data_IF_594029830325
#
_entry.id   IF_594029830325
#
_cell.length_a   1.000
_cell.length_b   1.000
_cell.length_c   1.000
_cell.angle_alpha   90.00
_cell.angle_beta   90.00
_cell.angle_gamma   90.00
#
_symmetry.space_group_name_H-M   'P 1'
#
loop_
_entity.id
_entity.type
_entity.pdbx_description
1 polymer ?
#
# COMPACT_ATOMS: atom_id res chain seq x y z
N UNK A 1 -9.62 37.61 77.41
CA UNK A 1 -10.81 36.80 77.63
C UNK A 1 -10.80 35.19 76.42
N UNK A 2 -10.63 34.20 76.82
CA UNK A 2 -11.22 32.87 76.68
C UNK A 2 -11.33 32.59 75.20
N UNK A 3 -11.00 31.36 74.81
CA UNK A 3 -10.43 30.17 75.68
C UNK A 3 -10.03 29.19 74.62
N UNK A 4 -9.14 27.96 74.68
CA UNK A 4 -9.16 26.71 74.29
C UNK A 4 -9.34 25.79 73.24
N UNK A 5 -8.31 25.76 72.50
CA UNK A 5 -8.46 24.30 71.86
C UNK A 5 -8.84 23.04 70.61
N UNK A 6 -7.32 23.05 69.84
CA UNK A 6 -7.22 22.10 69.02
C UNK A 6 -8.36 20.31 69.18
N UNK A 7 -8.19 20.40 67.72
CA UNK A 7 -8.46 18.84 66.81
C UNK A 7 -9.85 17.87 67.23
N UNK A 8 -9.92 17.02 66.64
CA UNK A 8 -8.85 15.98 65.90
C UNK A 8 -9.42 15.11 64.23
N UNK A 9 -8.70 14.51 63.46
CA UNK A 9 -9.08 13.68 62.83
C UNK A 9 -9.27 12.08 62.95
N UNK A 10 -10.27 11.95 62.02
CA UNK A 10 -9.61 10.19 62.50
C UNK A 10 -9.60 9.36 60.88
N UNK A 11 -8.40 8.74 60.78
CA UNK A 11 -7.69 7.34 60.77
C UNK A 11 -8.64 6.57 59.79
N UNK A 12 -7.63 5.49 59.37
CA UNK A 12 -7.84 4.57 58.53
C UNK A 12 -8.27 3.28 59.50
N UNK A 13 -9.36 2.55 58.13
CA UNK A 13 -9.73 1.47 58.43
C UNK A 13 -9.31 0.46 57.20
N UNK A 14 -7.78 -0.73 57.52
CA UNK A 14 -7.37 -1.90 56.66
C UNK A 14 -8.32 -3.22 56.21
N UNK A 15 -8.25 -3.56 55.43
CA UNK A 15 -8.54 -4.96 55.15
C UNK A 15 -9.72 -5.79 54.80
N UNK A 16 -10.37 -6.61 53.73
CA UNK A 16 -9.76 -7.71 53.77
C UNK A 16 -10.41 -9.09 52.40
N UNK A 17 -9.23 -8.86 51.98
CA UNK A 17 -9.02 -10.02 51.01
C UNK A 17 -9.61 -11.53 51.40
N UNK A 18 -10.90 -12.29 50.56
CA UNK A 18 -10.89 -13.24 50.84
C UNK A 18 -11.83 -13.92 49.36
N UNK A 19 -10.78 -14.28 48.47
CA UNK A 19 -11.41 -15.78 47.58
C UNK A 19 -12.98 -16.51 47.74
N UNK A 20 -13.88 -16.58 47.29
CA UNK A 20 -14.48 -18.42 46.59
C UNK A 20 -15.14 -18.37 45.77
N UNK A 21 -14.64 -19.09 45.09
CA UNK A 21 -14.54 -20.45 44.69
C UNK A 21 -15.94 -20.79 43.91
N UNK A 22 -15.78 -21.56 42.91
CA UNK A 22 -16.64 -22.15 41.86
C UNK A 22 -17.96 -22.83 43.14
N UNK A 23 -19.15 -23.42 42.07
CA UNK A 23 -19.21 -24.78 42.23
C UNK A 23 -18.98 -25.46 41.39
N UNK A 24 -18.40 -26.23 41.37
CA UNK A 24 -18.34 -27.68 40.44
C UNK A 24 -19.46 -28.28 40.79
N UNK A 25 -20.28 -29.05 40.72
CA UNK A 25 -20.95 -30.06 40.19
C UNK A 25 -20.69 -30.79 39.30
N UNK A 26 -19.61 -32.50 40.40
CA UNK A 26 -19.67 -33.53 39.69
C UNK A 26 -19.79 -34.46 40.35
N UNK A 27 -20.64 -35.32 40.30
CA UNK A 27 -21.37 -36.65 40.72
C UNK A 27 -22.61 -37.31 39.75
N UNK A 28 -22.62 -38.38 39.16
CA UNK A 28 -22.24 -39.51 39.09
C UNK A 28 -22.42 -40.72 38.20
N UNK A 29 -21.45 -41.71 37.60
CA UNK A 29 -21.94 -42.88 37.22
C UNK A 29 -22.57 -43.26 35.98
N UNK A 30 -21.56 -44.04 34.85
CA UNK A 30 -21.67 -44.60 33.81
C UNK A 30 -22.39 -46.08 34.53
N UNK A 31 -23.03 -46.87 33.75
CA UNK A 31 -22.03 -48.13 33.24
C UNK A 31 -22.48 -47.75 31.82
N UNK A 32 -21.69 -48.35 30.45
CA UNK A 32 -21.44 -50.29 30.05
C UNK A 32 -22.59 -50.85 29.51
N UNK A 33 -22.35 -51.03 27.85
CA UNK A 33 -22.35 -52.13 27.57
C UNK A 33 -22.86 -51.63 26.11
N UNK A 34 -22.66 -52.01 24.58
CA UNK A 34 -21.90 -53.18 24.69
C UNK A 34 -22.54 -53.41 22.95
N UNK A 35 -21.41 -53.81 22.31
CA UNK A 35 -21.68 -54.97 20.88
C UNK A 35 -21.66 -53.92 19.33
N UNK A 36 -20.61 -53.37 18.78
CA UNK A 36 -19.84 -54.38 18.16
C UNK A 36 -20.38 -55.05 16.56
N UNK A 37 -19.75 -54.83 15.84
CA UNK A 37 -19.84 -56.13 14.72
C UNK A 37 -20.59 -54.98 13.26
N UNK A 38 -20.16 -55.16 11.68
CA UNK A 38 -19.03 -55.56 11.09
C UNK A 38 -18.79 -54.70 9.42
N UNK A 39 -17.64 -54.47 8.91
CA UNK A 39 -16.93 -55.59 8.29
C UNK A 39 -17.47 -55.72 7.06
N UNK A 40 -17.11 -55.19 5.88
CA UNK A 40 -17.69 -55.60 4.55
C UNK A 40 -17.05 -54.73 3.65
N UNK A 41 -15.74 -55.00 2.73
CA UNK A 41 -14.75 -55.65 1.80
C UNK A 41 -15.64 -54.81 0.32
N UNK A 42 -14.68 -54.20 -0.24
CA UNK A 42 -14.40 -54.66 -1.71
C UNK A 42 -15.75 -54.15 -2.69
N UNK A 43 -15.31 -53.32 -3.93
CA UNK A 43 -15.33 -53.92 -5.03
C UNK A 43 -14.56 -52.69 -6.29
N UNK A 44 -13.59 -53.19 -6.78
CA UNK A 44 -13.47 -52.73 -8.03
C UNK A 44 -14.20 -52.67 -8.85
N UNK A 45 -14.37 -51.96 -10.37
CA UNK A 45 -14.84 -52.10 -11.78
C UNK A 45 -14.04 -51.07 -12.45
N UNK A 46 -13.16 -51.64 -13.41
CA UNK A 46 -12.40 -51.54 -14.28
C UNK A 46 -13.45 -51.69 -15.43
N UNK A 47 -13.41 -50.68 -16.35
CA UNK A 47 -14.10 -51.51 -17.52
C UNK A 47 -13.27 -50.40 -18.75
N UNK A 48 -12.92 -51.59 -19.58
CA UNK A 48 -12.30 -51.53 -20.77
C UNK A 48 -12.96 -52.93 -21.90
N UNK A 49 -13.05 -52.37 -22.90
CA UNK A 49 -13.21 -52.66 -24.10
C UNK A 49 -13.86 -52.24 -25.33
N UNK A 50 -13.38 -51.91 -26.32
CA UNK A 50 -13.12 -52.54 -27.75
C UNK A 50 -14.10 -52.83 -28.39
N UNK A 51 -14.30 -52.20 -29.66
CA UNK A 51 -13.81 -52.64 -31.01
C UNK A 51 -14.14 -51.46 -32.53
N UNK A 52 -13.24 -51.28 -32.91
CA UNK A 52 -12.75 -51.29 -34.40
C UNK A 52 -13.13 -51.28 -35.81
N UNK A 53 -12.67 -50.72 -36.82
CA UNK A 53 -13.00 -50.84 -37.83
C UNK A 53 -13.46 -49.20 -38.70
N UNK A 54 -13.14 -49.16 -40.09
CA UNK A 54 -12.14 -48.85 -41.30
C UNK A 54 -12.63 -48.94 -42.36
N UNK A 55 -11.86 -47.96 -42.99
CA UNK A 55 -11.83 -47.72 -44.57
C UNK A 55 -11.71 -46.19 -45.05
N UNK A 56 -10.44 -46.36 -45.30
CA UNK A 56 -10.08 -46.43 -46.92
C UNK A 56 -10.28 -45.22 -47.76
N UNK A 57 -9.23 -44.77 -48.36
CA UNK A 57 -9.33 -44.28 -50.03
C UNK A 57 -8.15 -42.79 -50.00
N UNK A 58 -7.18 -43.24 -49.79
CA UNK A 58 -6.43 -42.68 -51.22
C UNK A 58 -6.45 -41.13 -52.22
N UNK A 59 -5.50 -40.97 -52.35
CA UNK A 59 -3.69 -41.29 -52.57
C UNK A 59 -2.66 -40.22 -52.90
N UNK A 60 -1.44 -40.22 -53.27
CA UNK A 60 -0.61 -39.47 -53.94
C UNK A 60 -0.66 -37.82 -54.41
N UNK A 61 0.70 -37.45 -54.90
CA UNK A 61 2.11 -37.99 -54.99
C UNK A 61 2.43 -36.90 -54.39
N UNK A 62 4.32 -37.23 -54.09
CA UNK A 62 5.49 -36.68 -55.18
C UNK A 62 5.64 -35.58 -54.88
N UNK A 63 7.35 -34.93 -54.43
CA UNK A 63 8.65 -35.92 -55.19
C UNK A 63 9.61 -35.13 -53.98
N UNK A 64 10.68 -35.35 -53.93
CA UNK A 64 12.22 -35.23 -53.56
C UNK A 64 12.83 -33.97 -53.65
N UNK A 65 13.82 -34.00 -52.47
CA UNK A 65 15.18 -33.37 -52.57
C UNK A 65 16.17 -32.77 -53.26
N UNK A 66 16.70 -31.84 -53.29
CA UNK A 66 18.37 -32.04 -52.93
C UNK A 66 19.21 -30.22 -52.35
N UNK A 67 19.98 -30.44 -51.60
CA UNK A 67 20.96 -29.45 -51.23
C UNK A 67 21.98 -28.95 -51.91
N UNK A 68 22.77 -28.19 -51.32
CA UNK A 68 24.19 -27.89 -50.79
C UNK A 68 24.85 -26.88 -50.41
N UNK A 69 25.51 -26.89 -49.51
CA UNK A 69 27.25 -26.56 -49.19
C UNK A 69 26.62 -24.40 -49.32
N UNK A 70 27.54 -24.26 -48.09
CA UNK A 70 28.24 -23.49 -47.31
C UNK A 70 29.84 -23.20 -48.02
N UNK A 71 30.79 -22.16 -47.75
CA UNK A 71 31.00 -20.74 -47.03
C UNK A 71 31.21 -19.47 -47.89
N UNK A 72 32.15 -18.54 -47.11
CA UNK A 72 32.31 -17.64 -46.58
C UNK A 72 33.11 -16.39 -47.06
N UNK A 73 33.25 -15.10 -47.31
CA UNK A 73 34.43 -13.96 -46.71
C UNK A 73 34.03 -12.78 -46.53
N UNK A 74 34.47 -11.92 -46.04
CA UNK A 74 34.95 -10.84 -46.07
C UNK A 74 34.82 -9.31 -46.39
N UNK A 75 34.67 -8.00 -45.75
CA UNK A 75 35.32 -7.00 -46.10
C UNK A 75 35.18 -6.04 -46.71
N UNK A 76 34.97 -4.75 -46.54
CA UNK A 76 35.52 -3.31 -46.73
C UNK A 76 34.51 -2.11 -45.63
N UNK A 77 34.87 -1.43 -45.15
CA UNK A 77 35.75 -0.26 -44.90
C UNK A 77 35.09 0.81 -45.69
N UNK A 78 34.64 1.95 -44.26
CA UNK A 78 33.56 2.88 -45.04
C UNK A 78 34.59 4.42 -44.36
N UNK A 79 35.92 4.82 -45.25
CA UNK A 79 36.22 5.92 -44.93
C UNK A 79 35.20 8.08 -44.76
N UNK A 80 35.53 8.15 -44.20
CA UNK A 80 34.88 9.65 -43.97
C UNK A 80 36.00 10.75 -43.67
N UNK A 81 36.28 11.63 -44.14
CA UNK A 81 37.05 13.31 -43.93
C UNK A 81 36.51 13.82 -42.89
N UNK A 82 38.15 14.44 -42.41
CA UNK A 82 38.62 15.55 -42.11
C UNK A 82 38.37 16.71 -42.78
N UNK A 83 37.91 17.77 -42.06
CA UNK A 83 38.72 18.98 -42.75
C UNK A 83 38.00 20.42 -41.86
N UNK A 84 38.41 21.95 -41.80
CA UNK A 84 39.15 22.48 -40.40
C UNK A 84 38.55 24.06 -40.52
N UNK A 85 38.55 24.33 -39.30
CA UNK A 85 39.21 25.69 -39.13
C UNK A 85 38.72 26.75 -37.96
N UNK A 86 39.31 27.19 -37.31
CA UNK A 86 39.71 27.96 -36.60
C UNK A 86 39.69 29.22 -37.20
N UNK A 87 39.05 30.44 -36.33
CA UNK A 87 40.12 31.88 -36.72
C UNK A 87 39.29 32.55 -36.45
N UNK A 88 40.01 33.96 -35.29
CA UNK A 88 40.20 35.41 -34.84
C UNK A 88 39.05 35.50 -33.92
N UNK A 89 39.01 36.05 -32.68
CA UNK A 89 40.16 37.37 -32.44
C UNK A 89 40.34 37.74 -30.82
N UNK A 90 41.93 38.30 -30.80
CA UNK A 90 42.78 38.46 -29.49
C UNK A 90 41.86 39.55 -28.72
N UNK A 91 43.15 39.44 -27.53
CA UNK A 91 42.95 39.57 -26.07
C UNK A 91 42.52 41.47 -26.20
N UNK A 92 41.94 41.55 -24.49
CA UNK A 92 41.91 43.13 -23.71
C UNK A 92 41.68 42.62 -22.21
N UNK A 93 42.89 43.02 -21.73
CA UNK A 93 43.01 43.05 -20.47
C UNK A 93 42.02 44.22 -20.23
N UNK A 94 41.19 43.87 -19.32
CA UNK A 94 40.36 45.23 -18.43
C UNK A 94 40.35 44.56 -16.98
N UNK A 95 41.08 45.48 -15.78
CA UNK A 95 41.37 45.00 -14.43
C UNK A 95 40.01 46.23 -14.08
N UNK A 96 38.91 45.26 -13.60
CA UNK A 96 37.83 46.34 -12.69
C UNK A 96 37.91 45.43 -11.27
N UNK A 97 38.50 45.57 -10.39
CA UNK A 97 38.75 45.15 -9.45
C UNK A 97 37.44 45.82 -8.47
N UNK A 98 36.51 44.86 -8.20
CA UNK A 98 35.08 44.78 -7.37
C UNK A 98 35.57 43.74 -6.03
N UNK A 99 36.10 44.06 -5.02
CA UNK A 99 36.06 43.67 -3.70
C UNK A 99 34.64 43.24 -3.65
N UNK A 100 34.37 41.93 -3.75
CA UNK A 100 32.86 41.06 -2.57
C UNK A 100 34.03 40.41 -1.92
N UNK A 101 33.36 40.26 -0.31
CA UNK A 101 33.88 39.51 0.71
C UNK A 101 33.78 38.00 0.53
N UNK A 102 34.64 37.42 1.18
CA UNK A 102 34.56 35.84 0.61
C UNK A 102 34.30 35.13 2.09
N UNK A 103 32.83 35.22 2.26
CA UNK A 103 32.33 34.68 3.65
C UNK A 103 30.92 34.16 2.97
N UNK A 104 30.75 32.88 2.75
CA UNK A 104 29.64 31.81 2.61
C UNK A 104 29.70 30.74 2.06
N UNK A 105 30.78 30.63 1.08
CA UNK A 105 31.16 29.25 0.03
C UNK A 105 31.36 28.01 0.42
N UNK A 106 32.25 27.83 1.60
CA UNK A 106 32.79 27.21 1.71
C UNK A 106 31.70 25.66 2.48
N UNK A 107 30.73 26.22 3.03
CA UNK A 107 29.68 25.82 3.67
C UNK A 107 28.72 24.56 2.88
N UNK A 108 28.33 25.06 2.12
CA UNK A 108 27.39 24.79 0.94
C UNK A 108 28.18 23.52 0.17
N UNK A 109 29.00 23.70 -0.19
CA UNK A 109 30.12 23.12 -1.13
C UNK A 109 30.14 21.74 -0.22
N UNK A 110 30.47 21.32 1.10
CA UNK A 110 31.07 20.59 1.92
C UNK A 110 29.76 19.84 2.31
N UNK A 111 28.61 19.92 2.69
CA UNK A 111 27.30 19.76 2.63
C UNK A 111 27.07 19.37 1.87
N UNK A 112 27.32 19.53 0.55
CA UNK A 112 26.81 18.97 -0.94
C UNK A 112 27.31 17.75 -1.08
N UNK A 113 28.56 17.50 -0.98
CA UNK A 113 29.73 16.53 -1.14
C UNK A 113 29.55 15.51 -0.07
N UNK A 114 29.34 16.09 1.38
CA UNK A 114 28.65 14.85 2.22
C UNK A 114 27.24 14.68 1.87
N UNK A 115 26.32 15.13 1.60
CA UNK A 115 25.13 14.28 0.94
C UNK A 115 25.00 13.20 -0.48
N UNK A 116 25.67 13.89 -1.01
CA UNK A 116 26.41 12.74 -2.54
C UNK A 116 27.11 11.92 -1.94
N UNK A 117 28.03 11.85 -1.11
CA UNK A 117 28.59 10.65 -0.62
C UNK A 117 27.85 9.86 0.24
N UNK A 118 26.88 10.34 0.87
CA UNK A 118 25.37 9.02 1.58
C UNK A 118 24.88 8.97 0.34
N UNK A 119 24.31 9.83 -0.55
CA UNK A 119 23.59 8.96 -1.17
C UNK A 119 24.15 8.06 -2.58
N UNK A 120 25.02 8.19 -2.50
CA UNK A 120 26.33 7.17 -3.17
C UNK A 120 26.03 6.12 -2.74
N UNK A 121 26.58 5.88 -1.70
CA UNK A 121 26.11 4.57 -0.85
C UNK A 121 25.05 3.84 -0.45
N UNK A 122 24.19 5.17 0.03
CA UNK A 122 23.03 3.95 -0.20
C UNK A 122 22.32 3.47 -1.19
N UNK A 123 22.81 4.57 -2.74
CA UNK A 123 22.29 3.86 -4.01
C UNK A 123 23.22 2.20 -4.46
N UNK A 124 24.07 2.18 -3.51
CA UNK A 124 25.64 0.62 -3.60
C UNK A 124 24.72 -0.26 -2.63
N UNK A 125 24.81 0.39 -1.65
CA UNK A 125 23.86 -0.51 -0.60
C UNK A 125 23.00 -1.59 -1.33
N UNK A 126 21.88 -0.32 -1.98
CA UNK A 126 20.43 -0.91 -2.19
C UNK A 126 20.27 -1.29 -3.64
N UNK A 127 22.00 -1.52 -4.56
CA UNK A 127 22.16 -2.25 -5.92
C UNK A 127 21.23 -3.68 -6.11
N UNK A 128 20.55 -4.03 -5.67
CA UNK A 128 19.74 -5.52 -6.10
C UNK A 128 19.81 -5.77 -7.53
N UNK A 129 20.44 -6.80 -7.89
CA UNK A 129 20.12 -7.44 -8.93
C UNK A 129 18.63 -7.14 -9.71
N UNK A 130 17.35 -8.07 -9.56
CA UNK A 130 16.36 -7.39 -9.37
C UNK A 130 15.96 -6.03 -9.37
N UNK A 131 15.18 -4.94 -10.66
CA UNK A 131 14.58 -4.18 -10.40
C UNK A 131 13.63 -3.92 -9.40
N UNK A 132 12.55 -5.10 -8.98
CA UNK A 132 11.49 -4.79 -8.07
C UNK A 132 12.83 -4.78 -6.77
N UNK A 133 13.33 -6.03 -6.29
CA UNK A 133 14.11 -5.18 -5.01
C UNK A 133 14.68 -4.12 -5.11
N UNK A 134 15.62 -3.89 -6.15
CA UNK A 134 16.24 -1.95 -5.92
C UNK A 134 14.90 -1.31 -5.54
N UNK A 135 13.95 -1.47 -6.05
CA UNK A 135 12.73 -0.49 -5.48
C UNK A 135 12.26 -0.91 -3.84
N UNK A 136 11.60 -1.71 -3.71
CA UNK A 136 10.93 -2.55 -2.73
C UNK A 136 11.14 -2.15 -1.24
N UNK A 137 12.64 -2.77 -1.57
CA UNK A 137 13.82 -3.07 -0.03
C UNK A 137 13.93 -1.85 0.18
N UNK A 138 14.60 -0.54 -0.34
CA UNK A 138 14.96 0.63 -0.22
C UNK A 138 13.83 1.25 0.78
N UNK A 139 12.54 1.26 -0.07
CA UNK A 139 11.13 2.11 -0.20
C UNK A 139 10.80 1.30 0.98
N UNK A 140 10.26 -0.10 1.55
CA UNK A 140 9.89 -0.28 2.95
C UNK A 140 11.07 -0.17 3.79
N UNK A 141 12.13 -0.01 4.08
CA UNK A 141 13.64 0.36 5.19
C UNK A 141 12.99 1.85 5.40
N UNK A 142 12.82 2.74 3.91
CA UNK A 142 12.65 3.85 4.99
C UNK A 142 11.11 4.24 5.06
N UNK A 143 10.06 3.34 4.92
CA UNK A 143 8.84 3.56 5.77
C UNK A 143 9.18 3.05 7.29
N UNK A 144 10.13 1.89 7.50
CA UNK A 144 10.55 1.53 8.85
C UNK A 144 11.23 2.66 9.79
N UNK A 145 12.32 3.40 8.92
CA UNK A 145 12.76 4.47 9.54
C UNK A 145 12.08 5.97 9.59
N UNK A 146 10.93 6.14 8.90
CA UNK A 146 10.14 7.29 9.44
C UNK A 146 9.56 7.00 10.31
N UNK A 147 8.77 5.79 10.48
CA UNK A 147 7.80 5.03 11.97
C UNK A 147 8.85 5.10 12.59
N UNK A 148 9.76 4.65 12.97
CA UNK A 148 10.93 4.46 14.43
C UNK A 148 11.27 6.06 14.47
N UNK A 149 11.51 6.65 13.07
CA UNK A 149 12.06 8.19 13.79
C UNK A 149 10.60 8.85 14.23
N UNK A 150 9.23 8.59 14.21
CA UNK A 150 8.07 9.40 14.40
C UNK A 150 7.89 8.42 16.00
N UNK A 151 7.96 6.78 15.96
CA UNK A 151 7.58 6.14 17.49
C UNK A 151 8.35 6.48 18.63
N UNK A 152 10.15 6.62 18.61
CA UNK A 152 11.09 7.05 19.24
C UNK A 152 10.62 8.02 20.19
N UNK A 153 11.04 9.26 19.60
CA UNK A 153 10.39 10.18 20.32
C UNK A 153 8.56 10.42 20.95
N UNK A 154 7.86 10.07 20.04
CA UNK A 154 6.51 9.17 20.77
C UNK A 154 6.77 8.76 21.58
N UNK A 155 6.97 7.88 22.00
CA UNK A 155 6.96 6.52 23.23
C UNK A 155 7.70 7.49 24.50
N UNK A 156 9.06 8.03 23.83
CA UNK A 156 9.64 8.81 25.13
C UNK A 156 8.76 10.00 26.05
N UNK A 157 7.86 10.89 25.27
CA UNK A 157 6.88 12.24 25.26
C UNK A 157 5.37 11.44 25.56
N UNK A 158 5.32 9.94 25.27
CA UNK A 158 3.99 9.61 25.79
C UNK A 158 2.42 10.48 25.27
N UNK A 159 3.13 10.77 23.69
CA UNK A 159 2.29 11.19 22.66
C UNK A 159 1.95 10.34 21.67
N UNK A 160 0.59 10.27 21.28
CA UNK A 160 -0.02 9.40 19.79
C UNK A 160 -0.34 10.97 19.15
N UNK A 161 -0.41 11.89 18.90
CA UNK A 161 -0.14 12.93 18.17
C UNK A 161 0.51 12.62 16.55
N UNK A 162 1.27 12.16 16.84
CA UNK A 162 2.11 12.23 15.11
C UNK A 162 1.67 10.24 14.87
N UNK A 163 1.05 10.03 15.55
CA UNK A 163 0.83 8.57 14.83
C UNK A 163 0.48 8.62 13.92
N UNK A 164 -1.28 9.21 13.76
CA UNK A 164 -1.79 9.22 12.09
C UNK A 164 -1.23 9.99 10.75
N UNK A 165 -0.67 11.05 11.49
CA UNK A 165 0.45 11.98 10.49
C UNK A 165 1.17 11.15 10.46
N UNK A 166 2.45 10.60 11.00
CA UNK A 166 3.71 9.49 10.59
C UNK A 166 3.01 8.79 9.48
N UNK A 167 2.22 8.27 9.55
CA UNK A 167 1.66 7.41 8.45
C UNK A 167 1.43 7.38 6.99
N UNK A 168 0.53 9.27 7.20
CA UNK A 168 0.17 9.93 6.09
C UNK A 168 1.58 10.45 5.34
N UNK A 169 2.19 10.36 6.16
CA UNK A 169 3.26 11.40 5.91
C UNK A 169 4.38 9.97 5.05
N UNK A 170 4.35 8.91 5.95
CA UNK A 170 4.75 7.92 4.75
C UNK A 170 4.69 7.31 3.89
N UNK A 171 3.19 7.34 3.60
CA UNK A 171 2.87 6.74 2.21
C UNK A 171 3.55 7.69 1.20
N UNK A 172 2.94 9.48 1.57
CA UNK A 172 3.64 10.33 0.80
C UNK A 172 5.22 10.25 0.59
N UNK A 173 5.69 10.08 1.24
CA UNK A 173 7.44 9.75 1.72
C UNK A 173 8.05 8.45 0.61
N UNK A 174 7.37 7.63 0.94
CA UNK A 174 7.74 5.92 0.52
C UNK A 174 7.12 6.24 -0.77
N UNK A 175 5.96 6.65 -1.15
CA UNK A 175 5.15 6.77 -2.78
C UNK A 175 6.31 7.27 -3.74
N UNK A 176 6.79 8.61 -2.82
CA UNK A 176 7.86 9.50 -3.85
C UNK A 176 8.46 8.96 -4.29
N UNK A 177 9.54 8.38 -2.95
CA UNK A 177 10.93 7.30 -2.68
C UNK A 177 11.01 6.27 -4.07
N UNK A 178 9.68 5.47 -4.04
CA UNK A 178 9.80 4.60 -4.98
C UNK A 178 9.73 5.17 -6.43
N UNK A 179 9.17 6.10 -6.47
CA UNK A 179 8.89 6.59 -7.93
C UNK A 179 10.13 7.44 -8.26
N UNK A 180 11.04 8.14 -7.75
CA UNK A 180 12.49 8.86 -8.08
C UNK A 180 13.57 7.89 -8.13
N UNK A 181 13.19 6.78 -7.27
CA UNK A 181 14.87 6.46 -6.76
C UNK A 181 14.92 5.69 -8.10
N UNK A 182 14.19 4.50 -9.03
CA UNK A 182 14.76 4.31 -10.19
C UNK A 182 15.55 5.21 -10.95
N UNK A 183 14.82 6.28 -10.77
CA UNK A 183 15.44 7.20 -11.53
C UNK A 183 16.92 8.55 -11.04
N UNK A 184 16.58 8.12 -10.12
CA UNK A 184 18.15 9.09 -9.31
C UNK A 184 19.69 7.89 -9.90
N UNK A 185 19.23 6.29 -9.89
CA UNK A 185 20.53 5.92 -10.46
C UNK A 185 20.85 5.62 -11.82
N UNK A 186 19.58 5.57 -12.15
CA UNK A 186 19.67 5.95 -14.07
C UNK A 186 20.67 6.96 -14.49
N UNK A 187 20.28 8.68 -13.80
CA UNK A 187 20.94 9.79 -14.20
C UNK A 187 22.57 9.59 -13.20
N UNK A 188 22.24 8.94 -12.15
CA UNK A 188 23.83 9.46 -11.26
C UNK A 188 24.64 8.33 -12.17
N UNK A 189 24.38 7.22 -12.62
CA UNK A 189 24.87 6.55 -13.75
C UNK A 189 25.44 6.98 -14.88
N UNK A 190 24.62 8.69 -15.50
CA UNK A 190 24.82 9.20 -16.51
C UNK A 190 25.34 10.36 -15.87
N UNK A 191 25.91 10.13 -15.16
CA UNK A 191 26.78 11.66 -14.38
C UNK A 191 25.77 12.91 -13.97
N UNK A 192 24.85 12.41 -14.04
CA UNK A 192 23.54 13.52 -13.67
C UNK A 192 22.57 13.36 -12.69
N UNK A 193 22.77 14.27 -11.49
CA UNK A 193 22.16 14.49 -10.52
C UNK A 193 20.71 14.72 -10.30
N UNK A 194 20.47 15.67 -11.52
CA UNK A 194 19.10 16.63 -11.54
C UNK A 194 17.59 15.65 -11.62
N UNK A 195 17.22 16.18 -10.90
CA UNK A 195 15.67 15.42 -10.57
C UNK A 195 14.82 15.76 -11.96
N UNK A 196 14.37 14.71 -12.77
CA UNK A 196 13.30 14.87 -14.18
C UNK A 196 12.23 15.87 -13.49
N UNK A 197 11.39 16.56 -14.06
CA UNK A 197 10.34 17.04 -13.80
C UNK A 197 9.23 16.17 -14.37
N UNK A 198 8.07 16.27 -13.99
CA UNK A 198 6.94 14.91 -13.35
C UNK A 198 6.32 15.08 -14.96
N UNK A 199 6.52 16.58 -15.32
CA UNK A 199 6.17 16.36 -17.24
C UNK A 199 6.43 15.10 -17.93
N UNK A 200 7.73 15.32 -17.89
CA UNK A 200 8.11 14.20 -18.49
C UNK A 200 7.63 12.73 -18.44
N UNK A 201 7.10 12.38 -17.69
CA UNK A 201 5.95 11.02 -17.77
C UNK A 201 4.87 11.34 -18.46
N UNK A 202 4.54 12.13 -19.64
CA UNK A 202 3.78 11.96 -20.84
C UNK A 202 4.33 11.89 -21.73
N UNK A 203 5.92 12.21 -22.01
CA UNK A 203 6.13 12.07 -23.20
C UNK A 203 6.85 10.61 -23.75
N UNK A 204 7.26 10.47 -25.07
CA UNK A 204 7.85 9.55 -25.33
C UNK A 204 9.25 9.14 -25.08
N UNK A 205 9.78 8.41 -24.58
CA UNK A 205 10.80 8.55 -24.15
C UNK A 205 11.79 8.74 -22.34
N UNK A 206 10.25 10.03 -21.74
CA UNK A 206 10.19 10.56 -20.55
C UNK A 206 11.32 9.55 -20.00
N UNK A 207 11.12 10.19 -18.07
CA UNK A 207 11.74 9.85 -17.31
C UNK A 207 11.23 8.58 -16.99
N UNK A 208 9.65 8.52 -16.79
CA UNK A 208 9.01 7.73 -16.28
C UNK A 208 7.36 7.51 -17.31
N UNK A 209 6.92 5.94 -17.44
CA UNK A 209 5.61 6.04 -17.81
C UNK A 209 4.59 6.67 -17.15
N UNK A 210 3.26 7.50 -17.86
CA UNK A 210 2.12 8.10 -17.15
C UNK A 210 1.53 7.38 -16.17
N UNK A 211 1.44 6.02 -16.40
CA UNK A 211 1.35 4.78 -15.47
C UNK A 211 1.99 5.39 -14.08
N UNK A 212 2.68 4.91 -13.80
CA UNK A 212 3.59 5.57 -12.58
C UNK A 212 3.28 6.48 -11.54
N UNK A 213 3.04 7.70 -12.88
CA UNK A 213 2.41 9.14 -11.91
C UNK A 213 1.01 8.81 -11.49
N UNK A 214 0.17 8.00 -12.64
CA UNK A 214 -1.49 7.84 -11.94
C UNK A 214 -1.08 6.73 -10.86
N UNK A 215 -1.02 5.82 -10.48
CA UNK A 215 -1.09 5.00 -9.47
C UNK A 215 0.02 5.27 -8.14
N UNK A 216 0.84 6.50 -8.62
CA UNK A 216 1.56 6.74 -7.24
C UNK A 216 0.88 8.07 -7.19
N UNK A 217 0.15 8.81 -7.84
CA UNK A 217 -1.02 9.56 -7.51
C UNK A 217 -2.07 9.36 -6.95
N UNK A 218 -2.71 8.11 -7.27
CA UNK A 218 -3.88 7.89 -6.69
C UNK A 218 -3.54 7.23 -5.47
N UNK A 219 -2.71 6.69 -5.09
CA UNK A 219 -2.59 6.27 -3.72
C UNK A 219 -2.16 7.37 -3.16
N UNK A 220 -1.17 8.61 -3.36
CA UNK A 220 -1.31 9.62 -2.57
C UNK A 220 -2.54 10.36 -2.11
N UNK A 221 -3.15 10.59 -3.02
CA UNK A 221 -4.43 11.44 -2.96
C UNK A 221 -5.12 10.51 -1.94
N UNK A 222 -5.75 9.31 -2.08
CA UNK A 222 -5.86 8.45 -0.81
C UNK A 222 -5.37 8.88 0.57
N UNK A 223 -3.85 8.81 0.73
CA UNK A 223 -3.34 8.88 2.08
C UNK A 223 -3.61 10.13 2.19
N UNK A 224 -3.32 11.23 1.72
CA UNK A 224 -3.67 12.55 2.15
C UNK A 224 -5.00 12.94 2.52
N UNK A 225 -5.48 12.59 1.34
CA UNK A 225 -7.04 12.63 2.15
C UNK A 225 -7.92 12.05 4.09
N UNK A 226 -7.43 10.38 3.56
CA UNK A 226 -7.36 10.02 5.04
C UNK A 226 -6.31 10.53 6.13
N UNK A 227 -5.41 10.80 6.04
CA UNK A 227 -5.13 11.85 6.65
C UNK A 227 -4.86 13.41 7.25
N UNK A 228 -5.91 14.48 5.86
CA UNK A 228 -6.21 15.26 6.38
C UNK A 228 -7.84 15.21 7.56
N UNK A 229 -8.04 13.98 7.19
CA UNK A 229 -9.39 14.01 7.89
C UNK A 229 -9.33 13.11 9.23
N UNK A 230 -8.11 12.47 9.67
CA UNK A 230 -7.72 12.08 10.81
C UNK A 230 -6.93 13.08 11.38
N UNK A 231 -6.04 14.25 10.79
CA UNK A 231 -5.67 15.26 11.37
C UNK A 231 -6.30 15.88 12.26
N UNK A 232 -7.37 16.29 11.42
CA UNK A 232 -8.91 17.47 11.89
C UNK A 232 -9.36 16.57 13.21
N UNK A 233 -9.85 15.34 13.04
CA UNK A 233 -10.23 14.60 14.37
C UNK A 233 -9.40 15.07 15.47
N UNK A 234 -8.00 14.48 15.36
CA UNK A 234 -7.42 14.87 16.40
C UNK A 234 -7.16 16.34 16.74
N UNK A 235 -7.06 17.34 16.33
CA UNK A 235 -7.02 18.24 16.73
C UNK A 235 -8.22 18.86 17.20
N UNK A 236 -9.01 18.07 17.18
CA UNK A 236 -11.08 18.65 17.67
C UNK A 236 -11.48 17.80 18.70
N UNK A 237 -10.22 16.58 19.11
CA UNK A 237 -10.75 15.66 20.37
C UNK A 237 -9.21 15.88 21.26
N UNK A 238 -9.29 17.25 21.45
CA UNK A 238 -8.00 17.88 22.02
C UNK A 238 -6.57 16.98 22.34
N UNK A 239 -6.61 15.96 21.32
CA UNK A 239 -5.65 15.41 20.93
C UNK A 239 -5.40 14.06 21.59
N UNK A 240 -6.38 13.27 22.34
CA UNK A 240 -6.40 12.36 22.44
C UNK A 240 -7.31 11.04 22.06
N UNK A 241 -6.65 9.80 21.64
CA UNK A 241 -7.01 8.80 21.18
C UNK A 241 -7.22 7.45 22.21
N UNK A 242 -7.97 7.00 22.23
CA UNK A 242 -8.65 6.27 23.47
C UNK A 242 -8.14 4.56 23.26
N UNK A 243 -7.31 4.61 21.89
CA UNK A 243 -6.82 3.46 21.14
C UNK A 243 -5.66 2.99 22.30
N UNK A 244 -4.64 4.35 22.53
CA UNK A 244 -3.24 4.61 23.11
C UNK A 244 -3.46 4.61 24.45
N UNK A 245 -4.42 4.55 25.00
CA UNK A 245 -4.70 4.56 26.54
C UNK A 245 -4.10 3.49 27.44
N UNK A 246 -3.93 1.90 26.70
CA UNK A 246 -3.58 0.94 27.29
C UNK A 246 -2.11 0.72 27.09
N UNK A 247 -1.25 1.60 25.99
CA UNK A 247 0.05 1.47 25.41
C UNK A 247 1.23 2.55 26.17
N UNK A 248 0.24 3.87 26.12
CA UNK A 248 1.40 4.76 26.76
C UNK A 248 2.50 4.05 27.65
N UNK A 249 1.78 3.03 28.46
CA UNK A 249 3.24 3.01 30.08
C UNK A 249 3.82 1.60 29.15
N UNK A 250 3.75 1.57 27.92
CA UNK A 250 4.70 0.35 27.96
C UNK A 250 5.32 1.12 26.33
N UNK A 251 6.47 1.51 26.38
CA UNK A 251 7.38 2.45 25.62
C UNK A 251 7.50 1.54 24.06
N UNK A 252 7.94 0.00 24.75
CA UNK A 252 8.42 -0.86 23.71
C UNK A 252 6.83 -1.63 22.96
N UNK A 253 5.95 -1.76 23.65
CA UNK A 253 4.23 -2.18 22.92
C UNK A 253 4.14 -0.52 22.28
N UNK A 254 4.49 0.36 22.45
CA UNK A 254 4.17 1.92 22.12
C UNK A 254 5.07 2.07 20.29
N UNK A 255 6.04 1.74 20.74
CA UNK A 255 6.96 1.72 18.93
C UNK A 255 6.90 0.70 18.30
N UNK A 256 6.32 -0.58 18.52
CA UNK A 256 5.86 -1.20 17.93
C UNK A 256 5.08 -1.12 17.33
N UNK A 257 3.49 -0.34 17.78
CA UNK A 257 2.36 0.02 16.84
C UNK A 257 3.13 1.26 15.84
N UNK A 258 4.13 1.81 15.62
CA UNK A 258 4.47 2.66 14.40
C UNK A 258 5.19 1.45 13.75
N UNK A 259 5.93 0.38 13.91
CA UNK A 259 6.50 -0.32 13.39
C UNK A 259 5.69 -1.43 12.50
N UNK A 260 4.25 -1.49 13.28
CA UNK A 260 3.22 -1.88 12.51
C UNK A 260 2.69 -1.74 11.60
N UNK A 261 2.53 -0.02 11.28
CA UNK A 261 2.34 1.23 10.78
C UNK A 261 2.62 0.82 9.09
N UNK A 262 4.27 0.83 9.72
CA UNK A 262 5.59 0.56 8.56
C UNK A 262 4.93 -0.87 7.83
N UNK A 263 4.66 -1.96 8.37
CA UNK A 263 4.24 -2.82 7.66
C UNK A 263 3.23 -2.57 6.90
N UNK A 264 1.91 -1.78 7.46
CA UNK A 264 0.41 -1.59 6.85
C UNK A 264 0.79 -0.45 5.47
N UNK A 265 1.54 0.28 5.82
CA UNK A 265 1.83 1.50 5.07
C UNK A 265 2.62 0.40 3.64
N UNK A 266 3.38 -0.38 3.50
CA UNK A 266 4.50 -0.95 2.91
C UNK A 266 3.56 -1.95 2.38
N UNK A 267 2.37 -2.80 2.72
CA UNK A 267 1.48 -3.54 2.27
C UNK A 267 1.06 -2.48 0.68
N UNK A 268 0.26 -1.99 1.31
CA UNK A 268 -0.31 -1.35 0.77
C UNK A 268 -0.10 0.00 -0.44
N UNK A 269 1.06 -0.20 -0.38
CA UNK A 269 1.95 0.61 -1.47
C UNK A 269 2.46 -0.45 -2.51
N UNK A 270 3.14 -1.84 -2.27
CA UNK A 270 3.26 -3.04 -2.78
C UNK A 270 2.59 -2.93 -4.05
N UNK A 271 1.63 -2.71 -4.57
CA UNK A 271 1.39 -2.17 -5.99
C UNK A 271 1.75 -0.83 -6.73
N UNK A 272 2.09 -0.16 -6.12
CA UNK A 272 2.86 1.50 -6.76
C UNK A 272 3.80 0.65 -6.69
N UNK A 273 4.56 0.16 -5.94
CA UNK A 273 6.45 0.01 -5.61
C UNK A 273 6.78 -0.97 -6.95
N UNK A 274 5.52 -1.90 -6.59
CA UNK A 274 5.95 -2.81 -7.87
C UNK A 274 5.76 -2.19 -9.25
N UNK A 275 5.15 -1.21 -9.43
CA UNK A 275 5.12 -0.78 -10.88
C UNK A 275 6.16 0.39 -11.15
N UNK A 276 6.04 1.48 -10.30
CA UNK A 276 7.46 1.68 -9.87
C UNK A 276 9.06 1.49 -10.25
N UNK A 277 9.09 0.17 -9.93
CA UNK A 277 10.12 -0.49 -10.42
C UNK A 277 10.33 -1.31 -11.65
N UNK A 278 9.34 -1.08 -12.60
CA UNK A 278 9.77 -1.18 -13.72
C UNK A 278 10.60 -0.39 -14.86
N UNK A 279 11.15 -0.95 -15.47
CA UNK A 279 12.17 0.08 -15.87
C UNK A 279 11.96 0.95 -17.14
N UNK A 280 11.95 2.36 -17.94
CA UNK A 280 11.13 3.04 -18.80
C UNK A 280 11.24 2.30 -20.14
N UNK A 281 12.46 1.94 -20.55
CA UNK A 281 12.41 0.72 -21.34
C UNK A 281 11.45 -0.30 -21.95
N UNK A 282 10.91 -1.12 -21.05
CA UNK A 282 10.26 -1.84 -20.98
C UNK A 282 9.00 -1.43 -20.90
N UNK A 283 8.47 0.07 -20.93
CA UNK A 283 7.05 0.28 -21.42
C UNK A 283 6.99 1.05 -22.51
N UNK A 284 8.03 1.41 -22.80
CA UNK A 284 7.96 1.28 -24.49
C UNK A 284 7.33 0.59 -25.71
N UNK A 285 7.69 -1.05 -25.22
CA UNK A 285 7.03 -1.83 -25.44
C UNK A 285 5.23 -2.12 -25.00
N UNK A 286 4.75 -1.75 -24.65
CA UNK A 286 3.55 -1.48 -23.63
C UNK A 286 2.57 -0.57 -24.69
N UNK A 287 1.29 -1.11 -25.16
CA UNK A 287 0.44 -0.32 -25.41
C UNK A 287 0.14 0.96 -24.52
N UNK A 288 0.27 2.12 -25.30
CA UNK A 288 -0.33 3.42 -25.01
C UNK A 288 -1.32 4.01 -23.78
N UNK A 289 -2.02 3.14 -23.90
CA UNK A 289 -3.59 2.56 -23.55
C UNK A 289 -4.15 0.69 -23.02
N UNK A 290 -4.18 0.78 -22.27
CA UNK A 290 -4.73 -0.83 -22.17
C UNK A 290 -6.27 -0.73 -21.56
N UNK A 291 -7.34 -2.15 -21.53
CA UNK A 291 -8.44 -1.93 -21.06
C UNK A 291 -8.74 -2.08 -19.18
N UNK A 292 -7.10 -2.35 -19.24
CA UNK A 292 -7.21 -2.14 -17.51
C UNK A 292 -6.76 -1.13 -17.05
N UNK A 293 -6.00 -0.22 -17.73
CA UNK A 293 -6.13 1.21 -17.05
C UNK A 293 -7.24 1.83 -16.98
N UNK A 294 -8.10 1.83 -17.95
CA UNK A 294 -9.76 2.40 -18.00
C UNK A 294 -10.63 1.92 -17.15
N UNK A 295 -10.49 0.62 -17.29
CA UNK A 295 -11.44 -0.43 -16.12
C UNK A 295 -10.81 0.45 -14.37
N UNK A 296 -9.46 0.34 -14.26
CA UNK A 296 -8.67 0.34 -12.94
C UNK A 296 -8.88 1.40 -12.34
N UNK A 297 -8.60 2.94 -13.44
CA UNK A 297 -8.84 4.07 -13.14
C UNK A 297 -10.10 4.43 -12.89
N UNK A 298 -11.37 3.97 -13.73
CA UNK A 298 -12.97 4.10 -13.68
C UNK A 298 -13.15 4.02 -11.73
N UNK A 299 -12.56 2.77 -11.83
CA UNK A 299 -13.00 2.06 -10.78
C UNK A 299 -12.49 2.85 -9.44
N UNK A 300 -10.98 2.78 -9.90
CA UNK A 300 -10.81 3.66 -8.03
C UNK A 300 -11.47 5.34 -8.44
N UNK A 301 -11.59 6.06 -9.64
CA UNK A 301 -12.38 7.26 -9.30
C UNK A 301 -13.85 7.15 -8.53
N UNK A 302 -14.51 5.78 -9.10
CA UNK A 302 -15.97 5.54 -8.57
C UNK A 302 -15.87 5.19 -6.79
N UNK A 303 -14.71 4.40 -6.65
CA UNK A 303 -14.43 4.14 -5.21
C UNK A 303 -14.13 5.20 -4.44
N UNK A 304 -13.40 6.28 -4.77
CA UNK A 304 -12.94 7.15 -3.88
C UNK A 304 -14.14 8.29 -3.95
N UNK A 305 -14.86 8.47 -4.97
CA UNK A 305 -16.15 9.26 -4.82
C UNK A 305 -17.05 9.08 -3.95
N UNK A 306 -17.59 7.14 -4.30
CA UNK A 306 -18.20 6.85 -3.29
C UNK A 306 -17.73 7.12 -1.52
N UNK A 307 -16.50 6.73 -1.21
CA UNK A 307 -15.53 7.15 0.22
C UNK A 307 -15.62 8.19 0.53
N UNK A 308 -15.66 9.30 -0.22
CA UNK A 308 -15.69 10.75 -0.03
C UNK A 308 -16.88 11.14 0.97
N UNK A 309 -17.85 10.97 -0.08
CA UNK A 309 -19.32 11.05 -0.43
C UNK A 309 -19.75 10.29 1.19
N UNK A 310 -19.74 9.49 1.47
CA UNK A 310 -19.67 8.50 3.03
C UNK A 310 -19.70 9.35 3.87
N UNK A 311 -18.34 9.52 3.85
CA UNK A 311 -17.82 10.55 4.73
C UNK A 311 -18.10 12.06 5.29
N UNK A 312 -18.57 12.48 4.31
CA UNK A 312 -18.72 13.84 3.85
C UNK A 312 -20.01 13.78 4.81
N UNK A 313 -21.26 12.86 4.29
CA UNK A 313 -22.55 12.71 4.94
C UNK A 313 -22.46 12.64 6.30
N UNK A 314 -21.88 11.72 6.74
CA UNK A 314 -21.38 11.09 8.22
C UNK A 314 -20.96 12.23 8.70
N UNK A 315 -20.25 13.02 8.24
CA UNK A 315 -19.84 14.27 9.19
C UNK A 315 -20.51 14.99 9.09
N UNK A 316 -21.34 15.44 7.98
CA UNK A 316 -22.46 16.67 8.07
C UNK A 316 -23.54 16.18 9.59
N UNK A 317 -23.98 14.80 8.95
CA UNK A 317 -25.00 14.32 10.21
C UNK A 317 -24.15 14.07 11.91
N UNK A 318 -22.76 14.08 11.96
CA UNK A 318 -22.47 14.42 13.48
C UNK A 318 -22.57 15.70 13.46
N UNK A 319 -22.16 16.50 13.06
CA UNK A 319 -21.94 18.55 12.92
C UNK A 319 -23.81 18.60 13.30
N UNK A 320 -24.48 18.14 12.68
CA UNK A 320 -25.82 18.98 12.98
C UNK A 320 -26.50 18.32 14.00
N UNK A 321 -25.93 16.78 14.32
CA UNK A 321 -26.35 16.44 15.60
C UNK A 321 -25.82 17.20 16.85
N UNK A 322 -24.69 17.65 17.02
CA UNK A 322 -24.13 18.31 17.97
C UNK A 322 -24.89 19.93 17.95
N UNK A 323 -25.12 20.46 16.61
CA UNK A 323 -25.76 21.77 16.73
C UNK A 323 -27.41 21.89 16.84
N UNK A 324 -27.67 20.43 17.82
CA UNK A 324 -28.72 19.94 17.85
C UNK A 324 -30.09 20.17 17.30
N UNK A 325 -29.41 20.33 15.71
CA UNK A 325 -30.20 20.04 14.53
C UNK A 325 -31.22 19.09 14.50
N UNK A 326 -31.20 17.68 14.63
CA UNK A 326 -31.83 16.68 14.84
C UNK A 326 -31.43 15.85 16.05
N UNK A 327 -32.54 14.95 16.58
CA UNK A 327 -31.80 14.20 17.89
C UNK A 327 -31.84 12.38 17.42
N UNK A 328 -31.62 12.29 16.11
CA UNK A 328 -31.44 11.03 15.63
C UNK A 328 -30.45 9.82 15.91
N UNK A 329 -30.82 8.58 16.44
CA UNK A 329 -29.37 8.19 17.22
C UNK A 329 -28.65 7.33 16.52
N UNK A 330 -28.80 6.96 14.88
CA UNK A 330 -27.75 6.79 14.20
C UNK A 330 -28.21 7.23 12.81
N UNK A 331 -27.65 7.22 12.00
CA UNK A 331 -27.49 7.40 10.46
C UNK A 331 -28.32 6.37 9.74
N UNK A 332 -29.03 6.55 9.11
CA UNK A 332 -29.97 5.57 8.43
C UNK A 332 -30.47 5.63 7.04
N UNK A 333 -29.44 6.99 6.75
CA UNK A 333 -30.07 7.80 5.19
C UNK A 333 -29.45 7.90 4.09
N UNK A 334 -29.52 8.30 3.14
CA UNK A 334 -28.92 8.52 2.43
C UNK A 334 -27.66 7.12 1.68
N UNK A 335 -26.15 7.53 1.51
CA UNK A 335 -25.42 5.94 0.67
C UNK A 335 -25.82 5.23 2.39
N UNK A 336 -26.25 5.11 3.51
CA UNK A 336 -26.18 4.30 4.73
C UNK A 336 -27.82 3.64 4.38
N UNK A 337 -28.37 3.81 3.37
CA UNK A 337 -29.77 3.07 3.51
C UNK A 337 -29.50 2.05 2.32
N UNK A 338 -28.23 2.39 1.72
CA UNK A 338 -27.81 1.56 0.60
C UNK A 338 -27.13 0.11 1.23
N UNK A 339 -26.41 0.78 1.87
CA UNK A 339 -25.62 -0.37 2.46
C UNK A 339 -25.21 0.28 4.14
N UNK A 340 -24.64 -0.35 4.94
CA UNK A 340 -24.02 -0.47 6.32
C UNK A 340 -22.65 0.64 6.45
N UNK A 341 -21.76 -0.30 5.37
CA UNK A 341 -20.26 0.81 5.18
C UNK A 341 -20.24 0.76 4.38
N UNK A 342 -20.84 2.20 3.58
CA UNK A 342 -20.46 2.95 1.85
C UNK A 342 -18.66 3.17 1.97
N UNK A 343 -18.54 3.86 2.90
CA UNK A 343 -16.87 4.30 2.66
C UNK A 343 -15.62 3.15 3.33
N UNK A 344 -16.24 1.93 3.69
CA UNK A 344 -15.33 0.73 3.56
C UNK A 344 -15.52 0.15 2.09
N UNK A 345 -17.01 0.13 1.51
CA UNK A 345 -16.94 -0.53 -0.06
C UNK A 345 -16.07 0.80 -0.84
N UNK A 346 -16.09 2.12 -0.93
CA UNK A 346 -15.42 2.57 -1.23
C UNK A 346 -13.78 2.07 -1.61
N UNK A 347 -13.34 2.39 -0.31
CA UNK A 347 -12.12 2.06 0.37
C UNK A 347 -11.44 0.91 -1.05
N UNK A 348 -12.52 -0.48 -0.46
CA UNK A 348 -12.06 -1.54 -1.09
C UNK A 348 -11.85 -1.58 -2.52
N UNK A 349 -13.15 -0.98 -3.13
CA UNK A 349 -12.74 -0.47 -4.68
C UNK A 349 -11.88 0.24 -5.02
N UNK A 350 -11.94 1.23 -4.78
CA UNK A 350 -10.66 2.27 -5.06
C UNK A 350 -9.22 1.15 -4.72
N UNK A 351 -8.94 0.35 -4.14
CA UNK A 351 -7.70 -0.06 -3.72
C UNK A 351 -7.59 -1.03 -5.19
N UNK A 352 -8.85 -1.88 -5.43
CA UNK A 352 -8.85 -2.88 -6.42
C UNK A 352 -9.35 -2.30 -7.82
N UNK A 353 -9.32 -0.76 -7.83
CA UNK A 353 -9.33 -0.35 -9.17
C UNK A 353 -7.62 -0.25 -9.60
N UNK A 354 -6.96 0.91 -8.57
CA UNK A 354 -5.62 0.65 -8.11
C UNK A 354 -4.51 -0.49 -8.90
N UNK A 355 -5.54 -1.73 -8.08
CA UNK A 355 -4.79 -3.28 -8.26
C UNK A 355 -4.92 -3.76 -9.56
N UNK A 356 -6.19 -3.41 -10.48
CA UNK A 356 -6.31 -3.27 -11.62
C UNK A 356 -5.56 -2.89 -13.16
N UNK A 357 -5.29 -1.39 -12.72
CA UNK A 357 -4.38 -0.67 -13.44
C UNK A 357 -2.93 -1.37 -13.36
N UNK A 358 -2.24 -1.59 -12.23
CA UNK A 358 -1.00 -2.50 -11.81
C UNK A 358 -0.79 -3.56 -12.09
N UNK A 359 -1.60 -4.86 -12.07
CA UNK A 359 -1.85 -5.67 -12.98
C UNK A 359 -2.31 -6.09 -13.79
N UNK A 360 -2.41 -5.45 -15.24
CA UNK A 360 -2.48 -5.56 -16.47
C UNK A 360 -0.96 -5.16 -16.79
N UNK A 361 -0.30 -4.01 -16.04
CA UNK A 361 1.09 -3.56 -16.71
C UNK A 361 2.11 -4.73 -16.50
N UNK A 362 1.86 -5.31 -15.39
CA UNK A 362 2.45 -5.76 -14.50
C UNK A 362 2.63 -7.15 -15.19
N UNK A 363 1.61 -7.80 -15.98
CA UNK A 363 1.42 -9.21 -16.42
C UNK A 363 1.66 -9.06 -18.08
N UNK A 364 1.72 -7.79 -18.79
CA UNK A 364 2.27 -7.34 -19.58
C UNK A 364 3.65 -8.32 -20.27
N UNK A 365 3.88 -8.93 -21.23
CA UNK A 365 5.38 -9.66 -21.78
C UNK A 365 6.61 -8.70 -21.41
N UNK A 366 6.42 -7.54 -22.38
CA UNK A 366 7.64 -6.45 -21.80
C UNK A 366 8.14 -6.59 -20.32
N UNK A 367 7.40 -6.23 -19.97
CA UNK A 367 7.51 -5.72 -18.18
C UNK A 367 8.02 -7.09 -17.39
N UNK A 368 7.56 -8.41 -17.42
CA UNK A 368 7.86 -9.39 -17.19
C UNK A 368 9.39 -10.09 -17.97
N UNK A 369 9.69 -10.15 -19.08
CA UNK A 369 10.99 -9.78 -19.63
C UNK A 369 12.07 -8.84 -18.49
N UNK A 370 11.46 -7.53 -18.34
CA UNK A 370 12.54 -6.50 -17.86
C UNK A 370 12.28 -6.75 -16.85
N UNK A 371 11.73 -7.49 -15.98
CA UNK A 371 11.79 -8.06 -14.26
C UNK A 371 12.23 -9.18 -13.72
N UNK A 372 12.57 -9.83 -15.07
CA UNK A 372 13.22 -11.03 -15.37
C UNK A 372 12.07 -12.38 -14.64
N UNK A 373 10.81 -12.35 -14.65
CA UNK A 373 9.85 -13.27 -14.23
C UNK A 373 8.61 -13.32 -15.70
N UNK A 374 9.69 -14.11 -16.57
CA UNK A 374 8.76 -14.54 -17.62
C UNK A 374 8.32 -16.10 -18.07
N UNK A 375 8.77 -17.08 -16.28
CA UNK A 375 7.95 -18.05 -16.49
C UNK A 375 6.72 -17.67 -15.91
N UNK A 376 5.14 -18.66 -16.31
CA UNK A 376 3.93 -18.76 -15.86
C UNK A 376 3.94 -18.07 -14.47
N UNK A 377 4.69 -18.68 -13.85
CA UNK A 377 4.34 -18.85 -12.05
C UNK A 377 5.01 -17.42 -11.60
N UNK A 378 6.56 -17.02 -12.85
CA UNK A 378 6.86 -15.78 -12.24
C UNK A 378 5.59 -14.36 -12.56
N UNK A 379 4.82 -14.39 -13.92
CA UNK A 379 3.59 -14.08 -13.94
C UNK A 379 2.33 -14.10 -12.92
N UNK A 380 2.48 -14.72 -12.86
CA UNK A 380 1.34 -14.85 -11.25
C UNK A 380 1.84 -14.32 -10.38
N UNK A 381 3.42 -14.23 -9.90
CA UNK A 381 3.84 -13.95 -8.41
C UNK A 381 3.79 -12.47 -8.79
N UNK A 382 4.09 -12.23 -9.85
CA UNK A 382 4.41 -10.45 -10.02
C UNK A 382 2.99 -9.73 -10.05
N UNK A 383 1.77 -10.20 -10.66
CA UNK A 383 0.38 -9.88 -10.60
C UNK A 383 -0.26 -10.01 -9.40
N UNK A 384 0.31 -11.16 -8.58
CA UNK A 384 -0.09 -11.10 -7.44
C UNK A 384 0.37 -10.00 -6.40
N UNK A 385 1.38 -9.34 -6.84
CA UNK A 385 2.11 -8.12 -6.23
C UNK A 385 0.41 -6.67 -5.76
N UNK A 386 0.47 -7.17 -7.00
CA UNK A 386 -1.00 -5.48 -7.58
C UNK A 386 -2.23 -6.25 -6.43
N UNK A 387 -2.39 -7.04 -5.80
CA UNK A 387 -3.65 -7.50 -5.13
C UNK A 387 -3.50 -7.39 -3.88
N UNK A 388 -1.89 -7.10 -3.31
CA UNK A 388 -2.11 -7.45 -1.67
C UNK A 388 -2.84 -6.35 -0.80
N UNK A 389 -2.83 -4.89 -1.48
CA UNK A 389 -3.63 -3.71 -1.01
C UNK A 389 -5.17 -4.18 -0.91
N UNK A 390 -5.58 -4.41 -2.15
CA UNK A 390 -7.05 -4.87 -1.68
C UNK A 390 -7.40 -6.05 -1.37
N UNK A 391 -6.66 -6.66 -1.18
CA UNK A 391 -6.90 -8.18 0.13
C UNK A 391 -6.21 -7.70 1.11
N UNK A 392 -5.58 -7.25 1.39
CA UNK A 392 -5.33 -6.47 2.82
C UNK A 392 -5.97 -5.04 3.39
N UNK A 393 -6.69 -4.46 2.74
CA UNK A 393 -7.70 -3.74 3.28
C UNK A 393 -8.98 -4.22 3.75
N UNK A 394 -9.33 -5.40 2.57
CA UNK A 394 -10.59 -5.70 2.45
C UNK A 394 -10.68 -6.54 3.82
N UNK A 395 -9.20 -7.40 3.69
CA UNK A 395 -9.55 -8.74 5.19
C UNK A 395 -9.38 -7.69 6.53
N UNK A 396 -8.64 -6.58 6.39
CA UNK A 396 -8.89 -5.78 7.45
C UNK A 396 -9.88 -4.73 8.06
N UNK A 397 -10.45 -4.68 7.20
CA UNK A 397 -11.83 -3.57 6.67
C UNK A 397 -12.86 -4.66 7.77
N UNK A 398 -13.04 -6.34 7.03
CA UNK A 398 -14.45 -7.09 6.79
C UNK A 398 -13.96 -8.17 7.89
N UNK A 399 -12.93 -8.28 9.18
CA UNK A 399 -12.76 -9.24 9.37
C UNK A 399 -11.63 -8.91 10.69
N UNK A 400 -11.11 -7.48 10.93
CA UNK A 400 -10.40 -7.34 11.82
C UNK A 400 -10.59 -5.82 12.64
N UNK A 401 -10.62 -4.86 11.91
CA UNK A 401 -10.58 -3.32 12.55
C UNK A 401 -11.88 -2.58 11.87
N UNK A 402 -12.48 -3.06 10.29
CA UNK A 402 -13.23 -2.17 10.09
C UNK A 402 -14.79 -2.27 11.12
N UNK A 403 -15.76 -3.36 9.96
CA UNK A 403 -16.77 -3.86 10.63
C UNK A 403 -16.57 -4.35 11.77
N UNK A 404 -16.49 -5.49 12.28
CA UNK A 404 -16.30 -6.06 13.14
C UNK A 404 -15.92 -5.16 14.67
N UNK A 405 -15.24 -3.94 14.89
CA UNK A 405 -15.46 -3.19 15.80
C UNK A 405 -16.39 -2.37 15.55
N UNK A 406 -16.67 -1.38 14.59
CA UNK A 406 -17.62 -0.71 14.19
C UNK A 406 -19.38 -1.31 14.67
N UNK A 407 -19.40 -2.52 14.35
CA UNK A 407 -20.83 -3.12 14.58
C UNK A 407 -20.69 -3.43 16.07
N UNK A 408 -20.29 -3.99 16.45
CA UNK A 408 -20.30 -4.51 17.97
C UNK A 408 -20.40 -2.92 19.18
N UNK A 409 -19.46 -2.32 18.67
CA UNK A 409 -20.03 -0.73 19.12
C UNK A 409 -21.56 -0.16 19.10
N UNK A 410 -21.79 -0.22 17.93
CA UNK A 410 -23.01 0.18 17.58
C UNK A 410 -23.93 -0.62 18.16
N UNK A 411 -24.05 -2.16 18.16
CA UNK A 411 -24.98 -3.41 19.18
C UNK A 411 -24.70 -2.97 20.58
N UNK A 412 -23.47 -2.69 20.52
CA UNK A 412 -23.73 -2.47 22.60
C UNK A 412 -24.02 -1.15 23.02
N UNK A 413 -24.30 0.23 21.79
CA UNK A 413 -25.30 1.38 22.09
C UNK A 413 -26.41 0.92 21.88
N UNK A 414 -27.12 0.49 20.89
CA UNK A 414 -28.09 0.66 19.77
C UNK A 414 -28.90 -0.86 20.08
N UNK A 415 -28.28 -2.13 20.17
CA UNK A 415 -28.61 -3.43 20.31
C UNK A 415 -30.18 -3.46 20.71
N UNK A 416 -30.71 -2.87 21.70
CA UNK A 416 -32.07 -3.07 22.26
C UNK A 416 -33.07 -2.56 21.46
N UNK A 417 -32.64 -1.47 21.00
CA UNK A 417 -33.71 -0.61 20.21
C UNK A 417 -34.03 -1.65 18.58
N UNK A 418 -35.59 -1.53 18.80
CA UNK A 418 -36.45 -2.26 17.59
C UNK A 418 -35.83 -1.54 16.70
N UNK A 419 -36.17 -0.27 16.38
CA UNK A 419 -35.86 0.29 15.29
C UNK A 419 -34.40 0.30 13.98
N UNK A 420 -32.99 0.16 15.44
CA UNK A 420 -31.77 -0.27 14.92
C UNK A 420 -31.81 -1.69 14.63
N UNK A 421 -32.59 -2.60 15.28
CA UNK A 421 -32.18 -4.13 14.55
C UNK A 421 -33.12 -4.06 13.29
N UNK A 422 -34.03 -3.48 12.78
CA UNK A 422 -35.02 -3.72 11.57
C UNK A 422 -34.00 -3.25 10.42
N UNK A 423 -33.58 -1.74 11.01
CA UNK A 423 -32.50 -1.44 9.64
C UNK A 423 -31.35 -2.08 9.68
N UNK A 424 -30.82 -2.63 10.57
CA UNK A 424 -29.64 -4.20 10.46
C UNK A 424 -30.29 -5.06 9.58
N UNK A 425 -31.26 -5.42 9.96
CA UNK A 425 -31.79 -7.02 9.00
C UNK A 425 -32.04 -6.11 7.60
N UNK A 426 -32.57 -5.45 7.50
CA UNK A 426 -32.83 -4.73 6.12
C UNK A 426 -32.01 -4.26 5.11
N UNK A 427 -30.54 -3.84 6.02
CA UNK A 427 -29.50 -3.15 4.65
C UNK A 427 -28.05 -3.72 5.00
N UNK A 428 -27.77 -3.93 3.68
CA UNK A 428 -26.51 -5.22 3.67
C UNK A 428 -25.39 -4.49 4.35
N UNK A 429 -24.49 -5.33 4.86
CA UNK A 429 -22.93 -4.69 5.41
C UNK A 429 -22.46 -4.09 4.20
N UNK A 430 -22.17 -4.49 2.76
CA UNK A 430 -21.04 -3.31 1.95
C UNK A 430 -21.69 -3.49 0.61
N UNK A 431 -21.94 -4.88 0.37
CA UNK A 431 -22.35 -4.98 -1.16
C UNK A 431 -24.29 -4.98 -1.25
N UNK A 432 -24.80 -4.12 -1.91
CA UNK A 432 -25.96 -4.09 -2.32
C UNK A 432 -26.54 -5.06 -2.73
N UNK A 433 -27.49 -5.84 -2.27
CA UNK A 433 -27.91 -6.60 -2.63
C UNK A 433 -27.12 -7.91 -2.38
N UNK A 434 -26.37 -8.31 -2.28
CA UNK A 434 -25.67 -9.55 -1.56
C UNK A 434 -24.83 -9.59 -0.49
N UNK A 435 -24.34 -9.32 -0.15
CA UNK A 435 -23.74 -9.06 1.06
C UNK A 435 -23.73 -7.74 2.15
#
# INVERSE_FOLDING_TARGET
MLNSNKKPAPTATHIDIFTRRQPRNDLSRSPICGGAIGAGNRRKKTVNVIDSSNRDGKSQDEQTDNGLQFPPCTLRMSIRHDNPLQTLLGPNNLLSTSRTHPHTRHGLSSQRVAAMSILNRLLHITNFQSPLLRTVVPSVGAAVAIQLAAGIPSALAGTERFFDMSGSLTFLAVGALSLYLPQLRTRTRAGNAALPMLSSAFRAGGAWNWRQLVVTGMAMTWASRLGAYLFRRISQDDGHDARFDTLRDKPSRFVFTFFMQAVWVSLMLMPVMAVNAVPAAAFAAVPRLTVTDVLGIGVWTGGLAMEAAADAQKSRWAQARRNKEHDEAFLKTGLFSICRFPHYFGEIALWTGLATTCAGVLASRPVQLALGFASPAGVAATTALAFIAPVFSGFLLTRVSGIPLTEARHDEKYGGRKDYQEWKRNTPKLVPKLW
#
